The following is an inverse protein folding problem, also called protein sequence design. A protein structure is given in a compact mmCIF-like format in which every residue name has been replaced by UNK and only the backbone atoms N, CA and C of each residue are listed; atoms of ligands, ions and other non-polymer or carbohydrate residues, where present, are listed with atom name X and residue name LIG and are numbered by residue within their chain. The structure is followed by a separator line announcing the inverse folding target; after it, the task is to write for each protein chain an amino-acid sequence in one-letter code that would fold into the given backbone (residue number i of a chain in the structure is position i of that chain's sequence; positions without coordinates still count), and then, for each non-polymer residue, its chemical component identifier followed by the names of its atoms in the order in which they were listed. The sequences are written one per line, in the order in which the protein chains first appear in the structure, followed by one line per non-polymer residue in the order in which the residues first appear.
data_IF_032453005869
#
_entry.id   IF_032453005869
#
_cell.length_a   1.000
_cell.length_b   1.000
_cell.length_c   1.000
_cell.angle_alpha   90.00
_cell.angle_beta   90.00
_cell.angle_gamma   90.00
#
_symmetry.space_group_name_H-M   'P 1'
#
loop_
_entity.id
_entity.type
_entity.pdbx_description
1 polymer ?
#
# COMPACT_ATOMS: atom_id res chain seq x y z
N UNK A 1 30.95 -3.86 28.75
CA UNK A 1 29.99 -4.42 27.34
C UNK A 1 28.66 -3.95 27.22
N UNK A 2 28.38 -2.72 27.54
CA UNK A 2 27.54 -2.19 27.29
C UNK A 2 26.31 -2.06 26.61
N UNK A 3 25.23 -3.14 26.27
CA UNK A 3 24.23 -3.19 25.22
C UNK A 3 23.45 -2.52 25.46
N UNK A 4 23.35 -1.80 24.19
CA UNK A 4 22.15 -0.52 24.09
C UNK A 4 20.87 -1.49 23.53
N UNK A 5 20.27 -1.07 24.94
CA UNK A 5 19.02 -1.57 25.12
C UNK A 5 18.28 -0.56 24.21
N UNK A 6 17.71 -1.50 23.04
CA UNK A 6 17.28 -1.25 21.66
C UNK A 6 15.46 -1.05 22.46
N UNK A 7 14.71 0.17 22.40
CA UNK A 7 13.30 0.29 23.01
C UNK A 7 12.86 -0.85 21.87
N UNK A 8 11.56 -1.49 22.26
CA UNK A 8 11.18 -2.95 21.17
C UNK A 8 9.73 -1.91 21.04
N UNK A 9 9.33 -2.14 19.96
CA UNK A 9 8.46 -1.73 19.74
C UNK A 9 7.40 -2.67 20.12
N UNK A 10 5.90 -2.21 20.49
CA UNK A 10 5.07 -3.35 21.05
C UNK A 10 3.92 -3.11 19.66
N UNK A 11 3.77 -4.43 19.31
CA UNK A 11 2.67 -5.18 18.44
C UNK A 11 1.46 -4.52 18.70
N UNK A 12 1.02 -3.30 17.92
CA UNK A 12 -0.63 -2.77 18.47
C UNK A 12 -1.61 -2.98 17.52
N UNK A 13 -0.98 -2.94 15.98
CA UNK A 13 -1.71 -2.83 14.76
C UNK A 13 -2.35 -4.31 14.32
N UNK A 14 -3.63 -4.92 14.83
CA UNK A 14 -4.14 -6.23 14.10
C UNK A 14 -4.69 -5.80 12.76
N UNK A 15 -5.03 -7.13 11.89
CA UNK A 15 -4.98 -6.98 10.91
C UNK A 15 -6.08 -6.25 10.60
N UNK A 16 -7.53 -5.62 10.57
CA UNK A 16 -8.08 -4.35 10.03
C UNK A 16 -7.32 -3.37 10.35
N UNK A 17 -6.52 -2.84 11.27
CA UNK A 17 -6.48 -1.67 11.49
C UNK A 17 -5.04 -1.70 10.38
N UNK A 18 -4.46 -2.38 10.09
CA UNK A 18 -3.61 -2.57 8.86
C UNK A 18 -3.94 -2.62 7.77
N UNK A 19 -5.03 -3.43 7.39
CA UNK A 19 -5.56 -3.07 6.10
C UNK A 19 -6.27 -1.93 5.93
N UNK A 20 -7.00 -1.05 6.77
CA UNK A 20 -7.14 0.29 6.88
C UNK A 20 -6.22 1.58 6.95
N UNK A 21 -4.92 1.09 7.19
CA UNK A 21 -3.86 1.91 7.06
C UNK A 21 -3.30 1.69 5.61
N UNK A 22 -3.74 0.92 4.93
CA UNK A 22 -2.75 0.43 3.80
C UNK A 22 -3.93 1.10 2.41
N UNK A 23 -5.16 0.93 2.51
CA UNK A 23 -6.49 1.75 2.28
C UNK A 23 -6.03 2.92 2.25
N UNK A 24 -6.24 3.75 3.17
CA UNK A 24 -6.22 5.23 3.79
C UNK A 24 -4.21 6.02 2.70
N UNK A 25 -3.48 4.66 3.01
CA UNK A 25 -1.69 5.20 2.50
C UNK A 25 -2.17 5.48 0.66
N UNK A 26 -2.75 4.46 0.23
CA UNK A 26 -3.00 4.44 -0.79
C UNK A 26 -3.74 5.73 -1.64
N UNK A 27 -5.07 6.09 -0.91
CA UNK A 27 -6.04 7.15 -1.05
C UNK A 27 -5.30 8.19 -1.09
N UNK A 28 -4.86 8.44 -0.17
CA UNK A 28 -4.72 9.50 0.77
C UNK A 28 -2.84 10.14 -0.56
N UNK A 29 -2.33 9.14 -0.46
CA UNK A 29 -0.63 9.25 -1.43
C UNK A 29 -1.19 9.70 -2.19
N UNK A 30 -1.89 8.75 -3.55
CA UNK A 30 -2.20 8.61 -4.77
C UNK A 30 -3.02 8.99 -5.10
N UNK A 31 -4.79 8.56 -5.28
CA UNK A 31 -5.70 8.48 -6.00
C UNK A 31 -5.82 10.08 -6.03
N UNK A 32 -6.20 10.79 -5.43
CA UNK A 32 -6.54 12.05 -5.06
C UNK A 32 -5.66 12.72 -5.65
N UNK A 33 -4.38 12.96 -5.10
CA UNK A 33 -3.72 13.93 -6.28
C UNK A 33 -3.40 13.36 -7.40
N UNK A 34 -3.85 12.29 -8.47
CA UNK A 34 -3.66 11.85 -9.65
C UNK A 34 -4.67 11.35 -10.42
N UNK A 35 -5.56 11.97 -9.93
CA UNK A 35 -7.20 11.72 -10.40
C UNK A 35 -7.04 12.84 -11.76
N UNK A 36 -6.73 13.75 -11.18
CA UNK A 36 -7.20 15.26 -12.41
C UNK A 36 -6.36 15.08 -13.14
N UNK A 37 -4.80 14.16 -13.18
CA UNK A 37 -3.70 14.32 -13.76
C UNK A 37 -4.41 12.99 -15.35
N UNK A 38 -4.96 12.25 -14.57
CA UNK A 38 -5.48 10.83 -15.55
C UNK A 38 -6.58 11.29 -16.01
N UNK A 39 -7.77 12.03 -15.89
CA UNK A 39 -8.61 12.89 -16.22
C UNK A 39 -7.99 13.49 -17.65
N UNK A 40 -6.92 14.47 -17.29
CA UNK A 40 -6.45 15.16 -18.13
C UNK A 40 -5.79 14.87 -19.49
N UNK A 41 -5.02 13.12 -18.87
CA UNK A 41 -4.56 12.03 -19.76
C UNK A 41 -5.66 11.56 -20.73
N UNK A 42 -6.29 10.54 -19.85
CA UNK A 42 -6.96 9.36 -20.20
C UNK A 42 -8.47 10.45 -20.80
N UNK A 43 -9.11 11.70 -20.42
CA UNK A 43 -10.34 11.71 -21.02
C UNK A 43 -11.20 10.88 -19.93
N UNK A 44 -12.41 10.48 -21.28
CA UNK A 44 -12.92 9.90 -21.46
C UNK A 44 -13.18 8.42 -20.66
N UNK A 45 -11.42 8.16 -21.43
CA UNK A 45 -11.06 6.91 -21.30
C UNK A 45 -10.40 6.65 -19.50
N UNK A 46 -10.82 7.23 -18.61
CA UNK A 46 -10.16 7.37 -17.59
C UNK A 46 -10.49 6.34 -16.51
N UNK A 47 -12.08 5.56 -16.82
CA UNK A 47 -12.49 4.59 -16.28
C UNK A 47 -11.96 3.19 -16.42
N UNK A 48 -11.42 3.00 -17.87
CA UNK A 48 -10.60 1.80 -18.22
C UNK A 48 -9.04 1.90 -17.88
N UNK A 49 -8.39 3.31 -17.37
CA UNK A 49 -7.03 3.52 -16.80
C UNK A 49 -7.36 2.83 -15.32
N UNK A 50 -8.40 3.16 -14.17
CA UNK A 50 -8.43 2.96 -13.01
C UNK A 50 -8.95 1.57 -12.96
N UNK A 51 -9.74 0.81 -14.09
CA UNK A 51 -9.75 -0.56 -14.00
C UNK A 51 -8.65 -1.18 -13.94
N UNK A 52 -7.50 -1.19 -15.24
CA UNK A 52 -6.81 -1.86 -15.48
C UNK A 52 -5.53 -1.35 -14.32
N UNK A 53 -5.37 -0.49 -13.76
CA UNK A 53 -4.22 -0.15 -12.80
C UNK A 53 -4.30 -1.14 -11.50
N UNK A 54 -5.17 -1.15 -10.90
CA UNK A 54 -5.33 -2.35 -9.65
C UNK A 54 -5.37 -3.69 -9.73
N UNK A 55 -5.85 -4.07 -11.22
CA UNK A 55 -5.68 -5.55 -11.37
C UNK A 55 -3.92 -5.95 -11.39
N UNK A 56 -2.96 -4.82 -12.34
CA UNK A 56 -1.93 -4.73 -12.53
C UNK A 56 -0.97 -4.96 -10.79
N UNK A 57 -1.45 -3.78 -10.07
CA UNK A 57 -0.89 -3.40 -8.60
C UNK A 57 -1.09 -4.91 -7.76
N UNK A 58 -1.89 -5.41 -8.18
CA UNK A 58 -2.61 -6.81 -7.76
C UNK A 58 -1.51 -8.18 -7.83
N UNK A 59 -0.72 -8.09 -8.70
CA UNK A 59 0.12 -8.81 -9.13
C UNK A 59 1.62 -8.46 -8.28
N UNK A 60 2.07 -7.12 -8.04
CA UNK A 60 2.80 -7.06 -7.13
C UNK A 60 2.91 -6.97 -5.62
N UNK A 61 0.91 -7.02 -5.61
CA UNK A 61 0.84 -6.75 -4.34
C UNK A 61 0.87 -8.34 -3.78
N UNK A 62 0.41 -9.41 -4.48
CA UNK A 62 0.56 -11.00 -4.38
C UNK A 62 2.40 -11.42 -4.04
N UNK A 63 2.96 -10.55 -4.86
CA UNK A 63 4.50 -10.62 -4.31
C UNK A 63 5.11 -10.63 -3.01
N UNK A 64 4.46 -8.82 -2.80
CA UNK A 64 4.81 -8.59 -1.39
C UNK A 64 4.44 -9.14 -0.01
N UNK A 65 2.58 -9.63 -0.47
CA UNK A 65 2.43 -10.75 0.45
C UNK A 65 3.16 -11.80 0.50
N UNK A 66 3.25 -12.40 -0.17
CA UNK A 66 4.21 -13.66 0.30
C UNK A 66 5.95 -13.48 0.95
N UNK A 67 6.06 -12.30 0.24
CA UNK A 67 7.56 -11.96 0.81
C UNK A 67 7.39 -11.32 1.97
N UNK A 68 6.31 -10.69 2.66
CA UNK A 68 6.34 -10.36 4.04
C UNK A 68 6.03 -11.04 4.66
N UNK A 69 5.27 -12.62 4.13
CA UNK A 69 4.84 -13.98 5.45
C UNK A 69 5.87 -14.50 5.30
N UNK A 70 7.30 -14.73 4.82
CA UNK A 70 8.66 -15.64 4.50
C UNK A 70 9.66 -14.44 5.20
N UNK A 71 9.75 -13.73 5.13
CA UNK A 71 10.55 -12.88 6.07
C UNK A 71 9.81 -11.74 7.05
N UNK A 72 9.32 -12.18 7.80
CA UNK A 72 8.63 -11.19 8.40
C UNK A 72 9.99 -10.72 9.66
N UNK A 73 10.11 -9.27 9.64
CA UNK A 73 11.38 -8.23 9.58
C UNK A 73 10.47 -7.30 10.95
N UNK A 74 10.81 -7.96 11.97
CA UNK A 74 10.18 -7.13 13.36
C UNK A 74 10.90 -5.84 13.81
#
# INVERSE_FOLDING_TARGET
MTNPHHPQLRRSLGFWALVFYGVGDILGAGIYALVGKVAGVAGSASWAAFALAPFVANLKALTYAELGGRLPRS
#
